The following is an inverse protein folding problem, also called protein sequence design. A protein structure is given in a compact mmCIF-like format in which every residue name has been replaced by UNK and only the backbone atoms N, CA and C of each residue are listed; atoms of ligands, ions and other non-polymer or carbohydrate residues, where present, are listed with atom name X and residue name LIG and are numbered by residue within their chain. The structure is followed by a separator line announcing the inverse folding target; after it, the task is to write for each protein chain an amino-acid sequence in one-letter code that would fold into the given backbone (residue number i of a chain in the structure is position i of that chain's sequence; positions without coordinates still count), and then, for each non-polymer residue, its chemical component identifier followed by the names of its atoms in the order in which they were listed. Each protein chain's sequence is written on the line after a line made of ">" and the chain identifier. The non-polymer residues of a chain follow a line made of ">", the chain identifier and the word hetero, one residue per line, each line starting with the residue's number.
data_IF_202230702599
#
_entry.id   IF_202230702599
#
_cell.length_a   1.000
_cell.length_b   1.000
_cell.length_c   1.000
_cell.angle_alpha   90.00
_cell.angle_beta   90.00
_cell.angle_gamma   90.00
#
_symmetry.space_group_name_H-M   'P 1'
#
loop_
_entity.id
_entity.type
_entity.pdbx_description
1 polymer ?
#
# COMPACT_ATOMS: atom_id res chain seq x y z
N UNK A 1 -53.88 -12.73 12.70
CA UNK A 1 -53.18 -11.09 12.28
C UNK A 1 -51.91 -11.62 11.59
N UNK A 2 -51.23 -11.04 10.29
CA UNK A 2 -50.61 -11.51 9.89
C UNK A 2 -50.13 -10.25 8.92
N UNK A 3 -49.06 -9.81 8.96
CA UNK A 3 -48.24 -8.67 7.96
C UNK A 3 -48.68 -7.52 7.43
N UNK A 4 -47.63 -6.45 8.30
CA UNK A 4 -47.67 -5.00 7.89
C UNK A 4 -45.86 -4.61 8.03
N UNK A 5 -45.18 -5.54 6.69
CA UNK A 5 -44.27 -5.32 7.20
C UNK A 5 -43.00 -5.84 5.29
N UNK A 6 -43.64 -4.42 4.73
CA UNK A 6 -43.31 -4.57 3.25
C UNK A 6 -42.54 -3.49 2.58
N UNK A 7 -43.33 -2.29 3.10
CA UNK A 7 -43.48 -0.48 2.48
C UNK A 7 -42.53 0.30 2.24
N UNK A 8 -41.23 -0.15 3.51
CA UNK A 8 -40.11 0.61 4.14
C UNK A 8 -39.48 0.46 2.65
N UNK A 9 -39.23 -0.09 2.26
CA UNK A 9 -37.37 -0.83 1.46
C UNK A 9 -37.55 -0.29 0.34
N UNK A 10 -38.80 -0.18 -0.08
CA UNK A 10 -38.99 0.24 -2.51
C UNK A 10 -38.77 1.47 -1.60
N UNK A 11 -39.39 2.29 -0.71
CA UNK A 11 -38.91 3.96 -0.63
C UNK A 11 -37.51 4.49 -0.76
N UNK A 12 -36.78 3.72 -0.37
CA UNK A 12 -35.49 4.03 0.52
C UNK A 12 -34.60 3.70 -0.88
N UNK A 13 -34.80 2.85 -1.50
CA UNK A 13 -34.06 2.35 -3.30
C UNK A 13 -34.58 3.33 -3.84
N UNK A 14 -35.74 3.90 -4.19
CA UNK A 14 -36.09 4.63 -5.12
C UNK A 14 -35.62 6.47 -4.44
N UNK A 15 -34.76 6.57 -3.49
CA UNK A 15 -34.61 7.62 -3.07
C UNK A 15 -33.28 8.06 -3.52
N UNK A 16 -32.29 6.27 -2.94
CA UNK A 16 -31.00 6.28 -3.83
C UNK A 16 -30.66 6.25 -5.01
N UNK A 17 -31.99 5.88 -5.79
CA UNK A 17 -32.15 5.98 -7.34
C UNK A 17 -31.83 7.23 -7.98
N UNK A 18 -32.93 8.03 -7.63
CA UNK A 18 -32.65 9.87 -7.35
C UNK A 18 -31.69 10.36 -7.57
N UNK A 19 -31.20 9.69 -5.77
CA UNK A 19 -29.87 10.82 -5.81
C UNK A 19 -28.61 10.06 -6.63
N UNK A 20 -28.62 9.16 -7.11
CA UNK A 20 -27.93 8.49 -8.47
C UNK A 20 -27.77 9.52 -9.59
N UNK A 21 -29.09 9.86 -10.12
CA UNK A 21 -28.85 10.56 -11.02
C UNK A 21 -28.79 12.54 -10.63
N UNK A 22 -28.87 12.58 -9.48
CA UNK A 22 -28.56 13.98 -9.22
C UNK A 22 -27.18 14.83 -8.48
N UNK A 23 -26.58 13.53 -9.08
CA UNK A 23 -25.14 13.90 -8.78
C UNK A 23 -24.53 14.91 -7.66
N UNK A 24 -24.96 15.10 -6.14
CA UNK A 24 -25.34 15.22 -4.98
C UNK A 24 -24.15 14.20 -4.40
N UNK A 25 -23.16 13.71 -4.97
CA UNK A 25 -22.27 13.10 -4.65
C UNK A 25 -20.99 13.00 -3.20
N UNK A 26 -21.23 14.32 -2.93
CA UNK A 26 -19.74 14.90 -1.94
C UNK A 26 -20.52 15.02 -0.17
N UNK A 27 -21.22 15.58 0.07
CA UNK A 27 -21.30 15.38 1.46
C UNK A 27 -21.94 13.98 2.30
N UNK A 28 -23.20 13.68 2.07
CA UNK A 28 -23.57 12.25 2.31
C UNK A 28 -22.91 11.19 2.46
N UNK A 29 -21.77 11.09 0.98
CA UNK A 29 -20.76 9.73 0.64
C UNK A 29 -20.22 9.32 1.71
N UNK A 30 -19.52 10.46 2.87
CA UNK A 30 -17.90 10.96 3.26
C UNK A 30 -18.61 11.45 4.75
N UNK A 31 -19.26 12.04 4.90
CA UNK A 31 -19.41 12.91 6.31
C UNK A 31 -21.22 12.62 7.04
N UNK A 32 -22.10 11.53 7.01
CA UNK A 32 -23.22 11.57 6.96
C UNK A 32 -23.43 10.79 8.83
N UNK A 33 -23.86 11.75 9.73
CA UNK A 33 -24.19 11.54 11.49
C UNK A 33 -22.68 11.48 12.22
N UNK A 34 -21.95 11.85 11.74
CA UNK A 34 -20.77 12.43 12.68
C UNK A 34 -20.65 13.98 13.55
N UNK A 35 -20.03 13.93 15.00
CA UNK A 35 -19.78 14.85 15.37
C UNK A 35 -19.08 15.92 14.82
N UNK A 36 -19.02 17.24 15.16
CA UNK A 36 -18.12 18.11 14.23
C UNK A 36 -16.66 17.74 14.94
N UNK A 37 -15.85 17.27 15.48
CA UNK A 37 -14.62 17.39 15.91
C UNK A 37 -14.09 15.85 15.12
N UNK A 38 -15.39 14.82 14.98
CA UNK A 38 -14.20 13.84 14.59
C UNK A 38 -14.96 13.97 12.50
N UNK A 39 -15.49 14.64 12.64
CA UNK A 39 -15.10 15.21 11.00
C UNK A 39 -14.05 15.44 10.80
N UNK A 40 -13.14 16.27 11.47
CA UNK A 40 -12.03 16.83 11.36
C UNK A 40 -10.78 15.53 11.22
N UNK A 41 -10.96 14.59 11.87
CA UNK A 41 -10.20 13.40 12.03
C UNK A 41 -10.40 12.78 10.79
N UNK A 42 -11.30 12.38 9.77
CA UNK A 42 -11.54 12.03 8.41
C UNK A 42 -11.14 12.61 7.62
N UNK A 43 -11.03 14.08 7.75
CA UNK A 43 -10.77 15.20 6.52
C UNK A 43 -9.04 15.05 6.35
N UNK A 44 -8.60 14.98 7.73
CA UNK A 44 -6.80 14.46 7.22
C UNK A 44 -6.28 13.12 7.00
N UNK A 45 -7.24 12.50 7.76
CA UNK A 45 -6.81 11.04 6.79
C UNK A 45 -7.06 11.16 5.25
N UNK A 46 -7.97 11.32 4.72
CA UNK A 46 -8.50 11.51 3.39
C UNK A 46 -7.84 12.19 2.65
N UNK A 47 -7.45 13.40 3.14
CA UNK A 47 -6.79 14.44 2.59
C UNK A 47 -4.84 13.69 1.91
N UNK A 48 -4.48 13.37 3.03
CA UNK A 48 -3.57 12.08 2.90
C UNK A 48 -3.70 10.89 2.12
N UNK A 49 -4.79 10.57 1.94
CA UNK A 49 -4.99 9.45 1.02
C UNK A 49 -4.93 9.91 -0.46
N UNK A 50 -6.16 11.18 -0.81
CA UNK A 50 -5.79 12.04 -2.05
C UNK A 50 -4.61 12.60 -2.71
N UNK A 51 -4.02 13.29 -2.12
CA UNK A 51 -2.47 13.81 -2.08
C UNK A 51 -2.02 12.81 -2.65
N UNK A 52 -1.35 11.51 -1.90
CA UNK A 52 -0.83 10.28 -2.16
C UNK A 52 -0.77 9.48 -3.81
N UNK A 53 -2.19 9.66 -3.98
CA UNK A 53 -2.98 8.82 -4.53
C UNK A 53 -2.61 9.59 -6.12
N UNK A 54 -3.39 11.05 -5.91
CA UNK A 54 -2.63 11.95 -7.00
C UNK A 54 -0.93 12.02 -7.76
N UNK A 55 -0.21 11.85 -6.56
CA UNK A 55 1.39 11.62 -6.83
C UNK A 55 1.69 10.29 -7.40
N UNK A 56 1.32 9.19 -7.07
CA UNK A 56 1.46 7.89 -7.98
C UNK A 56 0.79 7.81 -9.02
N UNK A 57 -0.64 8.44 -9.06
CA UNK A 57 -1.64 8.70 -10.11
C UNK A 57 -0.17 9.51 -11.74
N UNK A 58 0.33 10.87 -10.78
CA UNK A 58 0.77 11.70 -11.80
C UNK A 58 2.30 10.87 -11.91
N UNK A 59 3.27 10.24 -10.96
CA UNK A 59 4.58 9.51 -11.49
C UNK A 59 4.20 7.99 -12.35
N UNK A 60 3.18 7.84 -12.12
CA UNK A 60 2.77 6.16 -12.87
C UNK A 60 2.44 6.76 -14.17
N UNK A 61 1.60 8.22 -14.40
CA UNK A 61 1.26 8.54 -15.81
C UNK A 61 3.08 9.09 -16.71
N UNK A 62 3.46 9.20 -15.77
CA UNK A 62 5.19 10.06 -16.43
C UNK A 62 5.97 8.86 -16.73
N UNK A 63 5.98 7.51 -15.74
CA UNK A 63 6.59 6.57 -16.15
C UNK A 63 6.15 5.39 -17.26
N UNK A 64 4.66 5.81 -17.69
CA UNK A 64 4.29 4.89 -18.66
C UNK A 64 4.39 5.93 -19.87
N UNK A 65 4.33 7.09 -19.75
CA UNK A 65 4.71 7.82 -21.14
C UNK A 65 6.23 7.97 -21.38
N UNK A 66 7.17 7.93 -20.53
CA UNK A 66 8.92 7.57 -20.83
C UNK A 66 9.10 5.95 -21.05
N UNK A 67 8.29 5.01 -20.29
CA UNK A 67 8.28 4.01 -20.92
C UNK A 67 8.18 3.66 -22.54
N UNK A 68 7.06 4.14 -22.85
CA UNK A 68 6.67 4.60 -24.44
C UNK A 68 7.20 4.76 -25.27
N UNK A 69 7.94 5.85 -25.07
CA UNK A 69 9.00 6.91 -25.53
C UNK A 69 10.21 5.96 -25.91
N UNK A 70 10.85 5.24 -24.89
CA UNK A 70 11.66 4.64 -24.77
C UNK A 70 11.94 3.42 -25.54
N UNK A 71 10.47 2.91 -25.99
CA UNK A 71 10.20 1.72 -25.97
C UNK A 71 10.45 1.67 -27.73
N UNK A 72 10.34 2.86 -28.22
CA UNK A 72 9.59 3.29 -29.82
C UNK A 72 11.06 4.03 -30.26
N UNK A 73 12.10 4.14 -29.45
CA UNK A 73 13.10 4.55 -30.02
C UNK A 73 13.50 6.28 -30.08
N UNK A 74 12.20 6.37 -29.31
CA UNK A 74 11.78 7.94 -29.38
C UNK A 74 12.13 8.58 -28.17
N UNK A 75 13.27 10.35 -28.74
CA UNK A 75 13.39 11.33 -27.82
C UNK A 75 12.16 11.21 -26.14
N UNK A 76 12.84 10.99 -25.60
CA UNK A 76 12.36 10.88 -24.24
C UNK A 76 12.19 12.36 -23.52
N UNK A 77 11.09 13.35 -23.44
CA UNK A 77 11.21 14.05 -23.34
C UNK A 77 11.53 14.61 -22.08
N UNK A 78 11.36 13.44 -20.85
CA UNK A 78 11.69 13.69 -19.78
C UNK A 78 12.69 12.26 -19.07
N UNK A 79 13.32 12.45 -17.91
CA UNK A 79 14.06 11.40 -17.18
C UNK A 79 12.44 10.69 -16.84
N UNK A 80 12.84 9.28 -16.29
CA UNK A 80 12.10 8.40 -15.35
C UNK A 80 12.27 8.79 -13.70
N UNK A 81 11.27 8.95 -13.58
CA UNK A 81 10.33 9.36 -12.09
C UNK A 81 10.57 8.29 -11.18
N UNK A 82 12.12 8.67 -10.25
CA UNK A 82 12.58 7.67 -8.94
C UNK A 82 11.25 7.25 -8.05
N UNK A 83 10.30 7.56 -8.27
CA UNK A 83 9.09 7.20 -6.90
C UNK A 83 8.42 6.13 -7.59
N UNK A 84 8.72 5.51 -8.70
CA UNK A 84 8.29 4.12 -9.02
C UNK A 84 8.87 3.30 -8.19
N UNK A 85 10.00 3.33 -8.39
CA UNK A 85 10.74 2.34 -7.07
C UNK A 85 10.31 2.05 -5.66
N UNK A 86 9.03 3.19 -5.71
CA UNK A 86 7.74 2.43 -4.50
C UNK A 86 7.47 1.19 -4.63
N UNK A 87 7.09 0.55 -6.16
CA UNK A 87 6.18 -0.60 -6.26
C UNK A 87 7.26 -1.75 -6.47
N UNK A 88 8.64 -1.24 -5.90
CA UNK A 88 10.07 -2.26 -5.79
C UNK A 88 10.44 -3.01 -4.61
N UNK A 89 9.13 -3.20 -3.39
CA UNK A 89 9.71 -3.39 -1.97
C UNK A 89 10.95 -4.66 -2.12
N UNK A 90 10.88 -5.73 -2.70
CA UNK A 90 11.78 -6.55 -2.76
C UNK A 90 13.46 -5.84 -3.20
N UNK A 91 13.05 -4.76 -4.53
CA UNK A 91 14.96 -3.99 -4.53
C UNK A 91 14.95 -3.78 -3.19
N UNK A 92 13.99 -2.72 -3.28
CA UNK A 92 14.31 -2.08 -1.40
C UNK A 92 14.54 -2.92 -0.68
N UNK A 93 14.26 -4.05 -0.26
CA UNK A 93 15.12 -5.20 0.92
C UNK A 93 16.27 -5.77 0.31
N UNK A 94 16.39 -6.18 -0.73
CA UNK A 94 18.10 -6.38 -1.07
C UNK A 94 18.89 -5.55 -1.18
N UNK A 95 18.45 -3.91 -1.52
CA UNK A 95 19.09 -2.97 -1.39
C UNK A 95 19.83 -2.41 0.18
N UNK A 96 18.67 -2.94 0.98
CA UNK A 96 18.95 -2.84 1.99
C UNK A 96 20.08 -3.97 2.65
N UNK A 97 19.76 -5.12 2.34
CA UNK A 97 20.30 -6.26 2.94
C UNK A 97 22.23 -5.93 2.07
N UNK A 98 22.44 -5.57 1.28
CA UNK A 98 23.32 -5.18 0.11
C UNK A 98 24.09 -4.10 1.20
N UNK A 99 23.66 -2.80 1.67
CA UNK A 99 23.36 -1.84 2.36
C UNK A 99 24.48 -2.15 3.68
N UNK A 100 23.89 -3.21 4.07
CA UNK A 100 23.87 -3.84 5.59
C UNK A 100 25.52 -4.04 5.31
N UNK A 101 25.60 -5.05 4.13
CA UNK A 101 26.89 -5.52 4.18
C UNK A 101 27.91 -5.19 3.81
N UNK A 102 27.98 -4.19 2.67
CA UNK A 102 28.78 -3.59 2.66
C UNK A 102 29.57 -2.26 2.63
N UNK A 103 28.34 -1.81 3.19
CA UNK A 103 28.12 -0.30 3.37
C UNK A 103 28.19 0.60 2.75
N UNK A 104 27.70 0.46 1.49
CA UNK A 104 27.51 0.60 -0.32
C UNK A 104 25.99 0.92 -0.72
N UNK A 105 25.25 1.71 -0.42
CA UNK A 105 24.05 1.97 -1.22
C UNK A 105 23.83 1.41 -3.00
N UNK A 106 22.94 0.34 -3.14
CA UNK A 106 23.24 -0.15 -4.55
C UNK A 106 22.46 1.06 -5.67
N UNK A 107 23.18 1.72 -6.46
CA UNK A 107 23.34 2.61 -7.37
C UNK A 107 21.77 2.62 -8.10
N UNK A 108 21.82 1.31 -8.98
CA UNK A 108 20.23 0.85 -10.05
C UNK A 108 18.94 0.98 -9.16
N UNK A 109 18.48 0.65 -8.02
CA UNK A 109 17.34 1.58 -7.19
C UNK A 109 17.42 1.74 -5.99
N UNK A 110 18.14 3.01 -5.93
CA UNK A 110 18.53 3.79 -4.05
C UNK A 110 17.51 4.49 -3.62
N UNK A 111 16.03 4.84 -4.64
CA UNK A 111 14.56 4.85 -4.18
C UNK A 111 14.19 3.88 -3.87
N UNK A 112 14.38 3.04 -3.95
CA UNK A 112 13.48 1.64 -3.68
C UNK A 112 14.06 1.22 -2.13
N UNK A 113 15.20 1.68 -1.66
CA UNK A 113 15.54 1.36 -0.50
C UNK A 113 15.37 2.74 0.33
N UNK A 114 15.74 3.67 0.19
CA UNK A 114 14.79 4.47 1.06
C UNK A 114 13.33 4.55 0.98
N UNK A 115 12.84 4.69 0.41
CA UNK A 115 11.07 4.39 0.57
C UNK A 115 10.63 3.20 1.19
N UNK A 116 11.25 2.15 0.72
CA UNK A 116 11.11 1.15 1.76
C UNK A 116 11.73 1.38 3.56
N UNK A 117 12.61 2.11 3.30
CA UNK A 117 13.40 2.51 5.01
C UNK A 117 12.05 3.64 5.29
N UNK A 118 11.65 4.63 4.48
CA UNK A 118 10.61 5.75 4.98
C UNK A 118 9.60 4.63 5.82
N UNK A 119 9.13 3.94 4.58
CA UNK A 119 7.89 2.79 5.15
C UNK A 119 8.24 2.51 6.57
N UNK A 120 9.27 1.75 6.91
CA UNK A 120 9.82 1.06 7.94
C UNK A 120 9.68 2.00 9.19
N UNK A 121 10.31 3.72 8.95
CA UNK A 121 9.70 4.30 9.99
C UNK A 121 8.94 4.91 10.21
N UNK A 122 7.70 5.04 9.11
CA UNK A 122 6.16 4.96 9.83
C UNK A 122 5.62 4.42 10.34
N UNK A 123 5.96 3.07 10.08
CA UNK A 123 5.68 1.81 10.67
C UNK A 123 6.17 1.86 12.28
N UNK A 124 7.07 2.18 12.61
CA UNK A 124 7.64 2.49 14.22
C UNK A 124 6.99 3.92 14.65
N UNK A 125 6.73 4.76 13.73
CA UNK A 125 6.57 5.73 14.51
C UNK A 125 4.86 5.68 15.02
N UNK A 126 4.43 5.08 13.30
CA UNK A 126 2.48 5.20 14.05
C UNK A 126 1.79 3.71 12.88
N UNK A 127 2.63 3.13 13.72
CA UNK A 127 2.31 1.41 13.25
C UNK A 127 2.30 1.08 11.53
N UNK A 128 1.17 -0.14 11.25
CA UNK A 128 0.98 0.01 10.08
C UNK A 128 -0.10 1.55 9.37
N UNK A 129 0.17 3.18 9.82
CA UNK A 129 -0.51 3.76 9.42
C UNK A 129 -0.11 4.13 7.91
N UNK A 130 1.15 3.79 7.46
CA UNK A 130 1.05 3.94 5.75
C UNK A 130 0.23 3.21 5.33
N UNK A 131 -0.22 1.46 5.45
CA UNK A 131 -1.26 0.86 4.80
C UNK A 131 -2.53 1.73 4.48
N UNK A 132 -3.17 2.46 5.32
CA UNK A 132 -4.45 3.10 6.06
C UNK A 132 -4.36 4.72 5.17
N UNK A 133 -3.72 5.09 5.14
CA UNK A 133 -3.36 6.85 5.14
C UNK A 133 -2.70 6.87 3.62
N UNK A 134 -1.52 5.81 3.65
CA UNK A 134 -0.72 6.66 2.08
C UNK A 134 -0.46 5.69 0.73
N UNK A 135 -0.56 4.18 1.20
CA UNK A 135 -0.90 3.30 0.60
C UNK A 135 -1.83 3.52 -0.75
N UNK A 136 -1.85 3.41 -1.98
CA UNK A 136 -2.72 3.63 -2.92
C UNK A 136 -3.60 2.72 -2.87
N UNK A 137 -2.98 0.90 -2.63
CA UNK A 137 -4.46 -0.74 -2.66
C UNK A 137 -4.72 -0.55 -1.96
N UNK A 138 -4.55 0.43 -0.61
CA UNK A 138 -5.36 0.51 1.08
C UNK A 138 -6.39 1.51 0.88
N UNK A 139 -6.11 2.97 0.20
CA UNK A 139 -7.15 3.80 -0.08
C UNK A 139 -7.95 3.18 -1.64
N UNK A 140 -7.98 2.17 -2.56
CA UNK A 140 -8.85 1.58 -3.19
C UNK A 140 -9.59 0.80 -2.63
N UNK A 141 -8.82 0.31 -1.69
CA UNK A 141 -9.84 -1.28 -1.41
C UNK A 141 -10.72 -0.32 -0.21
N UNK A 142 -10.70 0.28 0.53
CA UNK A 142 -11.34 1.13 1.31
C UNK A 142 -12.65 1.67 0.52
N UNK A 143 -12.18 2.29 -0.75
CA UNK A 143 -13.17 2.87 -1.78
C UNK A 143 -13.95 1.82 -2.10
N UNK A 144 -13.48 0.53 -2.52
CA UNK A 144 -14.07 -0.68 -3.16
C UNK A 144 -15.14 -1.08 -2.45
N UNK A 145 -14.97 -1.61 -0.87
CA UNK A 145 -16.09 -1.72 0.38
C UNK A 145 -16.51 -0.76 0.99
N UNK A 146 -16.44 0.03 0.20
CA UNK A 146 -17.67 1.44 0.81
C UNK A 146 -18.81 1.54 -0.66
N UNK A 147 -18.51 1.00 -2.21
CA UNK A 147 -19.17 1.03 -3.00
C UNK A 147 -19.87 -0.48 -2.73
N UNK A 148 -19.50 -1.05 -2.75
CA UNK A 148 -19.88 -2.80 -2.76
C UNK A 148 -20.83 -2.86 -1.15
N UNK A 149 -20.47 -1.85 -0.34
CA UNK A 149 -21.78 -1.75 1.52
C UNK A 149 -23.11 -1.01 0.46
N UNK A 150 -22.87 -0.10 -0.26
CA UNK A 150 -24.20 0.54 -0.88
C UNK A 150 -24.69 0.21 -2.11
N UNK A 151 -23.76 -0.96 -2.84
CA UNK A 151 -24.97 -2.21 -3.38
C UNK A 151 -25.69 -2.90 -3.29
N UNK A 152 -24.89 -3.44 -2.16
CA UNK A 152 -25.63 -4.97 -1.34
C UNK A 152 -25.74 -4.55 -0.33
N UNK A 153 -26.15 -3.54 0.55
CA UNK A 153 -26.25 -3.29 1.54
C UNK A 153 -25.60 -3.47 3.02
N UNK A 154 -24.45 -4.36 2.76
CA UNK A 154 -23.72 -4.72 3.67
C UNK A 154 -22.27 -5.51 3.09
N UNK A 155 -21.39 -5.32 4.06
CA UNK A 155 -20.27 -6.00 4.07
C UNK A 155 -20.38 -6.92 4.60
N UNK A 156 -19.15 -8.35 3.39
CA UNK A 156 -19.36 -9.77 3.97
C UNK A 156 -18.22 -9.99 5.62
N UNK A 157 -18.77 -10.63 6.42
CA UNK A 157 -17.80 -11.01 7.51
C UNK A 157 -17.78 -12.41 7.53
N UNK A 158 -16.35 -13.18 7.27
CA UNK A 158 -16.21 -14.18 7.26
C UNK A 158 -16.14 -15.09 8.44
N UNK A 159 -16.27 -16.24 8.78
CA UNK A 159 -15.77 -16.68 9.98
C UNK A 159 -14.83 -16.79 10.92
N UNK A 160 -14.43 -16.56 12.11
CA UNK A 160 -13.05 -16.37 12.67
C UNK A 160 -12.01 -17.49 12.16
N UNK A 161 -12.54 -18.66 11.96
CA UNK A 161 -11.44 -19.33 11.73
C UNK A 161 -11.01 -19.09 10.41
N UNK A 162 -11.99 -19.35 9.22
CA UNK A 162 -11.45 -18.39 8.00
C UNK A 162 -10.70 -17.54 7.87
N UNK A 163 -10.86 -16.15 8.47
CA UNK A 163 -10.89 -15.51 8.48
C UNK A 163 -8.95 -15.38 9.02
N UNK A 164 -8.85 -16.40 10.35
CA UNK A 164 -7.76 -16.07 10.41
C UNK A 164 -6.70 -17.81 9.85
N UNK A 165 -7.21 -18.38 8.87
CA UNK A 165 -6.53 -19.72 8.15
C UNK A 165 -5.91 -18.44 7.02
N UNK A 166 -7.17 -17.54 6.27
CA UNK A 166 -6.70 -16.22 5.15
C UNK A 166 -5.72 -15.87 5.73
N UNK A 167 -5.76 -15.05 6.90
CA UNK A 167 -4.71 -14.12 6.80
C UNK A 167 -3.61 -15.20 7.43
N UNK A 168 -3.10 -16.24 7.30
CA UNK A 168 -1.70 -17.04 7.91
C UNK A 168 -0.93 -16.68 6.31
N UNK A 169 -1.87 -16.64 4.81
CA UNK A 169 -1.77 -16.75 3.85
C UNK A 169 -0.34 -15.65 3.48
N UNK A 170 -0.70 -14.56 4.00
CA UNK A 170 0.42 -13.36 3.71
C UNK A 170 1.54 -13.41 4.43
N UNK A 171 1.85 -14.30 5.84
CA UNK A 171 2.92 -14.53 6.51
C UNK A 171 3.59 -15.86 5.88
N UNK A 172 2.84 -16.48 4.76
CA UNK A 172 3.50 -17.64 4.11
C UNK A 172 4.02 -16.64 3.20
N UNK A 173 3.54 -16.23 2.40
CA UNK A 173 4.32 -15.02 1.32
C UNK A 173 5.24 -14.19 1.74
N UNK A 174 5.39 -13.47 2.70
CA UNK A 174 5.84 -12.79 3.52
C UNK A 174 7.52 -13.90 3.80
N UNK A 175 7.20 -14.95 4.28
CA UNK A 175 8.37 -16.28 4.83
C UNK A 175 9.08 -16.43 3.23
N UNK A 176 8.41 -17.16 2.39
CA UNK A 176 8.78 -17.07 1.15
C UNK A 176 9.43 -16.13 0.15
N UNK A 177 9.09 -14.58 0.56
CA UNK A 177 10.08 -13.94 -0.23
C UNK A 177 11.23 -13.02 0.69
N UNK A 178 11.12 -13.24 1.86
CA UNK A 178 12.59 -13.22 3.04
C UNK A 178 13.07 -14.55 2.78
N UNK A 179 12.60 -15.54 2.57
CA UNK A 179 13.56 -17.01 2.31
C UNK A 179 14.75 -16.42 0.78
N UNK A 180 13.76 -16.42 -0.32
CA UNK A 180 14.38 -15.85 -1.74
C UNK A 180 15.37 -14.29 -1.27
N UNK A 181 14.99 -13.41 -0.92
CA UNK A 181 16.28 -12.38 -0.13
C UNK A 181 17.16 -12.82 0.69
N UNK A 182 17.28 -14.24 1.30
CA UNK A 182 18.49 -14.89 2.77
C UNK A 182 19.12 -16.03 1.69
N UNK A 183 18.38 -16.11 0.77
CA UNK A 183 18.85 -17.78 0.07
C UNK A 183 20.48 -17.24 -0.38
N UNK A 184 20.00 -15.81 -1.45
CA UNK A 184 21.16 -15.27 -2.01
C UNK A 184 22.19 -15.58 -1.35
N UNK A 185 23.03 -15.96 -1.50
CA UNK A 185 24.86 -15.68 -0.50
C UNK A 185 25.30 -13.74 -0.58
N UNK A 186 25.53 -13.15 0.63
CA UNK A 186 26.00 -11.60 -0.10
C UNK A 186 27.10 -11.24 -0.80
N UNK A 187 28.35 -12.79 -1.15
CA UNK A 187 28.85 -11.98 -2.22
C UNK A 187 28.52 -12.44 -3.62
N UNK A 188 27.23 -12.87 -4.04
CA UNK A 188 26.40 -13.08 -5.06
C UNK A 188 25.66 -11.66 -5.15
N UNK A 189 25.01 -11.27 -4.26
CA UNK A 189 24.17 -9.91 -4.19
C UNK A 189 24.49 -8.71 -5.18
N UNK A 190 25.92 -8.46 -5.14
CA UNK A 190 26.46 -7.49 -5.92
C UNK A 190 25.82 -7.57 -7.31
N UNK A 191 26.43 -8.54 -8.02
CA UNK A 191 26.30 -9.10 -9.00
C UNK A 191 25.10 -8.87 -9.55
N UNK A 192 24.32 -9.78 -8.90
CA UNK A 192 22.73 -9.53 -8.82
C UNK A 192 21.82 -8.33 -9.14
N UNK A 193 22.07 -7.59 -7.86
CA UNK A 193 21.83 -6.23 -8.30
C UNK A 193 21.74 -5.35 -9.84
N UNK A 194 23.23 -5.69 -10.09
CA UNK A 194 24.09 -4.76 -11.00
C UNK A 194 23.18 -5.78 -12.59
N UNK A 195 22.97 -6.93 -12.22
CA UNK A 195 22.32 -7.75 -12.88
C UNK A 195 21.19 -6.79 -14.28
N UNK A 196 21.47 -7.20 -15.67
CA UNK A 196 20.15 -6.78 -16.55
C UNK A 196 18.87 -6.99 -16.11
N UNK A 197 18.40 -7.92 -15.48
CA UNK A 197 16.88 -8.24 -14.78
C UNK A 197 16.79 -6.98 -14.08
N UNK A 198 17.65 -6.90 -13.08
CA UNK A 198 17.09 -5.78 -11.90
C UNK A 198 17.01 -4.66 -12.69
N UNK A 199 18.12 -4.30 -13.13
CA UNK A 199 18.21 -2.78 -13.99
C UNK A 199 16.98 -1.96 -14.62
N UNK A 200 15.98 -3.09 -15.33
CA UNK A 200 14.71 -3.08 -15.97
C UNK A 200 13.36 -3.63 -15.00
N UNK A 201 13.95 -3.87 -13.85
CA UNK A 201 12.87 -4.41 -12.94
C UNK A 201 11.69 -3.52 -12.76
N UNK A 202 11.60 -2.32 -13.30
CA UNK A 202 10.74 -1.60 -12.90
C UNK A 202 9.85 -1.25 -14.27
N UNK A 203 10.80 -1.31 -14.99
CA UNK A 203 9.50 -1.34 -16.38
C UNK A 203 8.70 -2.70 -16.93
N UNK A 204 9.41 -3.94 -16.44
CA UNK A 204 9.19 -4.94 -16.45
C UNK A 204 7.85 -5.62 -15.53
N UNK A 205 7.81 -4.68 -14.32
CA UNK A 205 6.28 -4.57 -13.37
C UNK A 205 5.75 -4.26 -14.23
N UNK A 206 6.12 -2.91 -14.65
CA UNK A 206 5.03 -1.99 -15.40
C UNK A 206 4.49 -2.88 -16.72
N UNK A 207 5.36 -3.36 -17.44
CA UNK A 207 5.11 -4.36 -18.68
C UNK A 207 3.45 -5.53 -18.12
N UNK A 208 3.92 -6.47 -16.81
CA UNK A 208 3.13 -7.18 -16.68
C UNK A 208 2.10 -6.95 -16.08
N UNK A 209 1.67 -5.27 -15.63
CA UNK A 209 -0.04 -5.18 -15.51
C UNK A 209 -0.47 -4.21 -16.77
N UNK A 210 0.30 -4.23 -17.57
CA UNK A 210 -0.17 -3.04 -18.78
C UNK A 210 -0.82 -4.63 -19.90
N UNK A 211 0.47 -5.35 -20.13
CA UNK A 211 0.11 -6.45 -20.86
C UNK A 211 -0.31 -8.01 -20.27
N UNK A 212 -1.26 -7.49 -19.50
CA UNK A 212 -2.01 -8.92 -18.32
C UNK A 212 -2.66 -9.85 -19.27
N UNK A 213 -1.78 -10.96 -19.11
CA UNK A 213 -2.72 -12.36 -19.91
C UNK A 213 -4.26 -12.46 -19.29
N UNK A 214 -4.58 -13.44 -19.47
CA UNK A 214 -5.88 -13.59 -19.16
C UNK A 214 -5.90 -14.05 -17.53
N UNK A 215 -5.22 -14.56 -17.42
CA UNK A 215 -4.84 -15.37 -15.76
C UNK A 215 -4.86 -14.24 -15.05
N UNK A 216 -3.75 -13.48 -15.25
CA UNK A 216 -3.40 -11.95 -14.40
C UNK A 216 -4.89 -11.00 -14.31
N UNK A 217 -5.40 -11.23 -15.59
CA UNK A 217 -6.56 -10.45 -15.38
C UNK A 217 -7.56 -10.82 -14.50
N UNK A 218 -8.06 -12.39 -14.72
CA UNK A 218 -9.08 -12.94 -13.58
C UNK A 218 -8.56 -12.71 -12.19
N UNK A 219 -7.34 -13.00 -11.85
CA UNK A 219 -6.78 -12.65 -10.29
C UNK A 219 -7.18 -11.18 -9.92
N UNK A 220 -6.80 -9.84 -11.16
CA UNK A 220 -7.09 -8.79 -10.52
C UNK A 220 -8.84 -8.46 -10.69
N UNK A 221 -9.23 -8.79 -11.01
CA UNK A 221 -11.09 -9.01 -11.56
C UNK A 221 -11.51 -9.50 -10.07
N UNK A 222 -10.50 -10.78 -9.79
CA UNK A 222 -11.22 -11.59 -8.76
C UNK A 222 -10.92 -10.62 -7.54
N UNK A 223 -9.54 -10.20 -7.17
CA UNK A 223 -9.56 -9.60 -6.15
C UNK A 223 -10.13 -8.25 -5.94
N UNK A 224 -10.54 -6.94 -7.04
CA UNK A 224 -11.21 -6.41 -6.98
C UNK A 224 -12.95 -6.62 -6.80
N UNK A 225 -13.72 -7.44 -7.33
CA UNK A 225 -15.00 -8.07 -6.66
C UNK A 225 -15.39 -8.44 -5.79
N UNK A 226 -14.08 -9.43 -5.33
CA UNK A 226 -14.24 -9.54 -3.61
C UNK A 226 -13.83 -8.77 -2.88
N UNK A 227 -12.88 -7.49 -2.95
CA UNK A 227 -12.58 -6.13 -2.55
C UNK A 227 -14.18 -5.32 -2.34
N UNK A 228 -15.22 -5.63 -2.95
CA UNK A 228 -16.25 -5.20 -2.96
C UNK A 228 -17.15 -5.63 -2.02
N UNK A 229 -16.96 -6.61 -1.64
CA UNK A 229 -17.68 -7.54 -0.25
C UNK A 229 -17.04 -7.85 0.92
N UNK A 230 -16.05 -7.74 0.52
CA UNK A 230 -14.76 -8.30 2.08
C UNK A 230 -13.75 -6.79 2.45
N UNK A 231 -14.33 -5.89 3.50
CA UNK A 231 -13.11 -4.75 3.50
C UNK A 231 -11.92 -5.78 3.62
N UNK A 232 -10.90 -4.43 3.00
CA UNK A 232 -9.46 -4.43 2.52
C UNK A 232 -8.79 -5.64 2.12
N UNK A 233 -9.64 -6.64 1.43
CA UNK A 233 -9.36 -8.31 1.30
C UNK A 233 -8.03 -8.52 1.06
N UNK A 234 -7.17 -7.75 -0.22
CA UNK A 234 -5.52 -8.19 -0.30
C UNK A 234 -5.30 -7.34 0.67
N UNK A 235 -5.26 -6.44 1.30
CA UNK A 235 -4.27 -6.16 2.50
C UNK A 235 -4.57 -6.69 3.83
N UNK A 236 -5.42 -7.54 4.04
CA UNK A 236 -5.81 -8.68 5.12
C UNK A 236 -5.24 -9.78 4.79
N UNK A 237 -5.32 -10.11 4.03
CA UNK A 237 -5.08 -11.59 3.43
C UNK A 237 -3.73 -11.88 2.24
N UNK A 238 -3.74 -10.63 1.33
CA UNK A 238 -2.08 -11.31 0.55
C UNK A 238 -1.04 -10.30 0.43
N UNK A 239 -1.05 -9.52 0.90
CA UNK A 239 -0.31 -8.55 1.01
C UNK A 239 1.14 -8.83 1.88
N UNK A 240 2.29 -9.53 1.47
CA UNK A 240 3.01 -9.47 2.36
C UNK A 240 3.63 -8.51 2.77
N UNK A 241 3.80 -7.45 2.18
CA UNK A 241 4.40 -6.19 2.40
C UNK A 241 3.69 -5.66 3.83
N UNK A 242 2.79 -6.13 3.92
CA UNK A 242 1.27 -5.51 5.09
C UNK A 242 2.17 -6.63 6.15
N UNK A 243 2.37 -7.47 5.96
CA UNK A 243 2.66 -8.77 7.03
C UNK A 243 3.65 -7.75 7.69
N UNK A 244 4.71 -7.58 6.76
CA UNK A 244 6.12 -7.19 7.53
C UNK A 244 6.29 -5.97 7.88
N UNK A 245 5.34 -4.97 7.33
CA UNK A 245 5.08 -3.87 8.16
C UNK A 245 4.24 -3.75 9.79
N UNK A 246 3.28 -4.99 9.56
CA UNK A 246 3.06 -5.21 10.80
C UNK A 246 3.46 -5.86 11.87
N UNK A 247 4.39 -7.20 11.70
CA UNK A 247 5.21 -7.73 12.46
C UNK A 247 6.48 -6.12 13.03
N UNK A 248 6.83 -5.35 12.67
CA UNK A 248 7.28 -4.10 12.44
C UNK A 248 7.05 -2.85 13.84
N UNK A 249 5.58 -2.97 13.46
CA UNK A 249 4.75 -2.21 14.00
C UNK A 249 4.32 -2.70 15.26
N UNK A 250 4.76 -3.52 15.90
CA UNK A 250 4.71 -4.44 17.32
C UNK A 250 5.45 -3.52 17.97
N UNK A 251 6.62 -3.05 17.12
CA UNK A 251 7.62 -2.75 18.87
C UNK A 251 7.02 -1.21 18.75
N UNK A 252 6.42 -0.39 17.57
CA UNK A 252 5.79 0.84 17.86
C UNK A 252 5.12 1.27 19.38
N UNK A 253 5.35 2.07 19.84
CA UNK A 253 5.18 2.35 21.22
C UNK A 253 3.58 3.31 20.98
N UNK A 254 3.09 3.64 19.86
CA UNK A 254 2.15 4.52 19.36
C UNK A 254 1.20 3.51 19.05
N UNK A 255 0.02 3.60 20.20
CA UNK A 255 -1.23 2.52 19.98
C UNK A 255 -2.94 2.90 20.62
N UNK A 256 -3.87 1.86 19.84
CA UNK A 256 -5.08 2.48 19.93
C UNK A 256 -5.27 1.99 21.46
N UNK A 257 -5.57 2.69 22.48
CA UNK A 257 -6.13 2.80 24.20
C UNK A 257 -7.34 3.00 24.46
N UNK A 258 -8.06 2.00 24.94
CA UNK A 258 -9.53 2.57 25.45
C UNK A 258 -9.11 3.12 26.98
N UNK A 259 -9.82 4.29 27.32
CA UNK A 259 -10.63 4.22 28.99
C UNK A 259 -11.55 3.44 29.08
N UNK A 260 -11.82 2.62 30.17
CA UNK A 260 -12.94 1.31 30.31
C UNK A 260 -13.81 2.06 31.16
N UNK A 261 -13.75 3.59 32.07
CA UNK A 261 -14.27 4.22 33.06
C UNK A 261 -15.00 5.31 32.25
N UNK A 262 -14.70 5.62 31.03
CA UNK A 262 -15.20 6.59 30.24
C UNK A 262 -16.19 5.82 29.19
N UNK A 263 -16.37 5.17 29.07
CA UNK A 263 -16.65 3.61 27.88
C UNK A 263 -18.15 3.20 28.80
N UNK A 264 -19.29 3.65 27.39
CA UNK A 264 -20.64 3.08 27.39
C UNK A 264 -20.91 1.62 26.86
N UNK A 265 -20.01 0.68 26.70
CA UNK A 265 -20.67 -0.55 26.56
C UNK A 265 -20.82 -0.85 24.80
N UNK A 266 -20.64 0.46 24.51
CA UNK A 266 -21.53 0.46 22.93
C UNK A 266 -21.28 -1.09 22.15
N UNK A 267 -19.97 -1.41 22.00
CA UNK A 267 -19.14 -2.09 20.49
C UNK A 267 -18.91 -1.64 19.30
N UNK A 268 -19.50 -0.40 18.84
CA UNK A 268 -19.11 0.37 18.05
C UNK A 268 -17.64 0.40 17.20
N UNK A 269 -16.92 0.52 18.19
CA UNK A 269 -15.28 0.63 17.99
C UNK A 269 -14.81 -0.36 17.10
N UNK A 270 -16.00 -1.57 17.47
CA UNK A 270 -15.17 -3.40 17.20
C UNK A 270 -16.16 -3.07 15.82
N UNK A 271 -16.91 -2.46 15.38
CA UNK A 271 -17.81 -2.87 14.44
C UNK A 271 -17.22 -1.90 13.15
N UNK A 272 -17.01 -0.58 13.60
CA UNK A 272 -16.05 0.40 12.43
C UNK A 272 -14.64 -0.42 12.43
N UNK A 273 -14.06 -1.16 13.29
CA UNK A 273 -13.04 -1.79 12.65
C UNK A 273 -12.40 -2.19 11.38
N UNK A 274 -11.58 -2.04 10.21
CA UNK A 274 -12.03 -2.93 9.43
C UNK A 274 -11.03 -4.11 9.00
N UNK A 275 -10.63 -4.24 10.03
CA UNK A 275 -9.78 -5.58 10.54
C UNK A 275 -10.64 -6.38 11.21
N UNK A 276 -11.22 -6.01 11.70
CA UNK A 276 -12.52 -7.03 12.88
C UNK A 276 -11.97 -7.04 14.01
N UNK A 277 -10.96 -6.34 14.13
CA UNK A 277 -10.22 -6.66 15.62
C UNK A 277 -10.80 -6.13 16.98
N UNK A 278 -10.69 -7.25 17.86
CA UNK A 278 -12.17 -6.92 19.19
C UNK A 278 -11.82 -5.65 20.19
N UNK A 279 -11.51 -4.22 19.46
CA UNK A 279 -11.38 -2.51 19.96
C UNK A 279 -12.47 -2.66 21.33
N UNK A 280 -13.43 -3.25 21.46
CA UNK A 280 -14.06 -3.02 22.79
C UNK A 280 -13.72 -4.18 23.77
N UNK A 281 -13.17 -5.37 23.54
CA UNK A 281 -12.69 -6.21 24.41
C UNK A 281 -11.36 -5.99 25.09
N UNK A 282 -10.49 -5.31 24.85
CA UNK A 282 -8.95 -4.97 24.83
C UNK A 282 -9.14 -3.17 25.03
N UNK A 283 -8.13 -3.19 26.25
CA UNK A 283 -7.99 -1.81 26.99
C UNK A 283 -6.38 -1.27 25.83
N UNK A 284 -5.70 -2.01 25.51
CA UNK A 284 -4.81 -1.68 24.41
C UNK A 284 -4.49 -2.66 23.19
N UNK A 285 -4.83 -2.10 22.17
CA UNK A 285 -4.65 -2.97 20.76
C UNK A 285 -3.59 -3.10 20.27
N UNK A 286 -2.73 -4.42 20.88
CA UNK A 286 -1.79 -5.09 20.43
C UNK A 286 -1.63 -6.14 19.28
N UNK A 287 -2.08 -5.67 18.49
CA UNK A 287 -2.25 -6.52 17.13
C UNK A 287 -1.10 -5.88 15.95
N UNK A 288 -0.74 -6.97 15.23
CA UNK A 288 -0.37 -6.72 14.06
C UNK A 288 -0.95 -6.35 12.89
N UNK A 289 -2.33 -6.88 13.12
CA UNK A 289 -3.37 -6.24 11.95
C UNK A 289 -4.12 -4.97 12.11
N UNK A 290 -3.42 -4.39 13.18
CA UNK A 290 -3.91 -2.64 13.61
C UNK A 290 -3.04 -1.88 12.93
N UNK A 291 -3.86 -1.27 11.32
CA UNK A 291 -3.68 -0.14 10.54
C UNK A 291 -3.53 1.21 11.18
N UNK A 292 -3.47 1.40 12.44
CA UNK A 292 -3.80 2.45 12.98
C UNK A 292 -4.63 3.36 11.94
N UNK A 293 -5.70 2.83 11.87
CA UNK A 293 -6.32 4.14 10.27
C UNK A 293 -7.52 4.85 11.72
N UNK A 294 -7.56 4.75 12.44
CA UNK A 294 -8.33 5.59 13.67
C UNK A 294 -9.81 5.24 13.45
N UNK A 295 -10.59 4.82 12.40
CA UNK A 295 -12.17 4.49 12.43
C UNK A 295 -12.40 4.23 13.54
N UNK A 296 -12.09 3.57 14.33
CA UNK A 296 -12.71 3.14 15.88
C UNK A 296 -12.45 4.14 16.68
N UNK A 297 -11.67 5.18 16.75
CA UNK A 297 -11.62 6.45 16.98
C UNK A 297 -12.78 6.83 17.09
N UNK A 298 -13.06 7.38 15.68
CA UNK A 298 -14.32 8.12 15.13
C UNK A 298 -15.48 8.04 15.33
N UNK A 299 -16.15 6.45 15.33
CA UNK A 299 -16.83 5.51 15.85
C UNK A 299 -17.62 5.72 16.84
N UNK A 300 -16.45 6.23 17.78
CA UNK A 300 -16.63 5.55 19.48
C UNK A 300 -17.81 6.76 19.61
N UNK A 301 -19.07 6.49 20.26
CA UNK A 301 -19.88 7.38 20.70
C UNK A 301 -19.48 8.91 21.69
N UNK A 302 -18.95 7.87 22.84
CA UNK A 302 -18.16 8.88 24.10
C UNK A 302 -16.81 9.59 23.89
N UNK A 303 -17.18 10.79 23.86
CA UNK A 303 -15.53 11.52 23.65
C UNK A 303 -14.73 11.03 24.72
N UNK A 304 -13.41 11.22 23.96
CA UNK A 304 -12.06 10.99 24.51
C UNK A 304 -11.81 8.95 25.64
N UNK A 305 -12.82 8.24 25.05
CA UNK A 305 -12.37 7.02 25.67
C UNK A 305 -11.89 6.20 24.83
N UNK A 306 -11.83 6.39 23.10
CA UNK A 306 -10.16 5.86 22.27
C UNK A 306 -9.41 6.63 22.14
N UNK A 307 -8.15 6.61 22.11
CA UNK A 307 -6.82 7.44 21.92
C UNK A 307 -6.28 6.53 20.93
N UNK A 308 -5.78 7.19 20.04
CA UNK A 308 -3.99 6.83 19.52
C UNK A 308 -3.21 7.37 20.06
N UNK A 309 -1.87 6.99 20.29
CA UNK A 309 -0.93 7.53 20.74
C UNK A 309 -0.34 7.02 21.63
N UNK A 310 0.91 7.81 22.80
CA UNK A 310 1.94 7.57 23.35
C UNK A 310 1.27 6.90 24.87
N UNK A 311 0.69 6.07 25.18
CA UNK A 311 0.61 5.93 26.94
C UNK A 311 -0.46 6.60 26.96
N UNK A 312 -0.67 7.80 27.92
CA UNK A 312 -1.49 8.81 28.38
C UNK A 312 -1.95 10.00 27.55
N UNK A 313 -0.96 10.08 26.21
CA UNK A 313 -0.66 11.39 25.47
C UNK A 313 -1.66 11.21 24.35
N UNK A 314 -2.83 11.96 23.78
CA UNK A 314 -3.72 11.63 22.30
C UNK A 314 -2.66 12.26 21.55
N UNK A 315 -2.45 11.33 20.27
CA UNK A 315 -2.22 12.23 18.80
C UNK A 315 -3.00 12.37 18.36
N UNK A 316 -3.06 13.91 18.01
CA UNK A 316 -4.91 14.71 17.12
C UNK A 316 -4.07 13.51 15.71
N UNK A 317 -5.57 13.11 14.91
CA UNK A 317 -4.72 13.05 13.43
C UNK A 317 -4.26 14.15 12.59
N UNK A 318 -4.28 15.38 12.45
CA UNK A 318 -3.30 15.99 12.07
C UNK A 318 -1.55 15.96 12.24
N UNK A 319 -1.37 15.49 13.64
CA UNK A 319 -0.14 14.92 14.15
C UNK A 319 0.27 13.89 13.06
N UNK A 320 -0.61 13.07 13.21
CA UNK A 320 -0.37 11.71 12.54
C UNK A 320 -0.31 12.02 10.89
N UNK A 321 -0.98 13.02 10.21
CA UNK A 321 -1.07 13.24 8.89
C UNK A 321 0.45 14.04 8.49
N UNK A 322 0.72 15.10 9.30
CA UNK A 322 2.23 15.80 9.19
C UNK A 322 3.41 15.25 9.64
N UNK A 323 3.37 13.97 10.44
CA UNK A 323 4.77 12.98 10.50
C UNK A 323 4.84 11.96 9.45
N UNK A 324 2.97 11.70 9.02
CA UNK A 324 3.44 10.49 8.00
C UNK A 324 3.83 11.36 6.81
N UNK A 325 3.64 12.94 6.25
CA UNK A 325 3.88 13.45 5.12
C UNK A 325 5.38 13.59 4.90
N UNK A 326 5.90 13.93 6.44
CA UNK A 326 6.97 14.38 6.49
C UNK A 326 8.42 13.57 6.86
N UNK A 327 8.06 12.55 7.19
CA UNK A 327 8.42 10.79 7.02
C UNK A 327 9.25 10.72 5.55
N UNK A 328 8.01 11.15 4.75
CA UNK A 328 8.60 10.98 3.95
C UNK A 328 9.45 12.42 2.79
N UNK A 329 8.69 13.50 2.97
CA UNK A 329 9.62 14.90 2.67
C UNK A 329 10.87 14.65 2.93
N UNK A 330 11.30 14.20 4.32
CA UNK A 330 12.78 14.18 4.87
C UNK A 330 13.43 13.38 4.31
N UNK A 331 12.85 12.03 4.19
CA UNK A 331 13.90 10.83 3.61
C UNK A 331 14.13 10.94 2.22
N UNK A 332 12.85 11.88 1.18
CA UNK A 332 13.19 12.17 0.03
C UNK A 332 14.39 12.86 -0.16
N UNK A 333 14.23 14.05 1.15
CA UNK A 333 14.99 15.39 0.68
C UNK A 333 16.18 15.33 1.09
N UNK A 334 16.59 13.91 1.78
CA UNK A 334 17.95 13.66 2.21
C UNK A 334 18.59 12.63 1.45
N UNK A 335 17.73 12.04 0.63
CA UNK A 335 18.23 11.04 -0.53
C UNK A 335 18.63 11.87 -1.28
N UNK A 336 17.93 12.88 -2.00
CA UNK A 336 18.34 13.64 -3.32
C UNK A 336 19.67 14.42 -2.55
N UNK A 337 19.55 15.29 -1.28
CA UNK A 337 21.07 15.88 -0.88
C UNK A 337 22.14 14.76 -1.01
N UNK A 338 22.14 13.25 -0.57
CA UNK A 338 22.89 12.57 -0.49
C UNK A 338 23.41 11.60 -1.78
N UNK A 339 22.61 12.44 -2.88
CA UNK A 339 22.55 11.60 -4.46
C UNK A 339 22.21 10.16 -4.35
N UNK A 340 21.81 9.52 -3.84
CA UNK A 340 21.33 8.43 -3.54
C UNK A 340 19.87 8.35 -3.91
N UNK A 341 18.86 9.46 -4.79
CA UNK A 341 17.89 9.29 -4.93
C UNK A 341 17.43 8.94 -6.68
N UNK A 342 18.62 9.36 -7.60
CA UNK A 342 18.74 8.76 -9.10
C UNK A 342 19.06 7.61 -8.92
N UNK A 343 18.17 6.78 -10.28
CA UNK A 343 19.24 5.28 -10.76
C UNK A 343 20.24 5.89 -11.25
N UNK A 344 21.26 4.92 -11.30
CA UNK A 344 22.84 5.53 -12.15
C UNK A 344 22.43 4.68 -13.76
N UNK A 345 21.14 3.97 -13.64
CA UNK A 345 20.85 3.13 -15.14
C UNK A 345 20.26 4.78 -15.97
N UNK A 346 21.08 4.89 -16.95
CA UNK A 346 20.90 6.21 -17.53
C UNK A 346 19.57 5.78 -18.91
N UNK A 347 19.25 7.26 -19.06
CA UNK A 347 17.94 7.12 -20.06
C UNK A 347 18.24 6.28 -21.82
N UNK A 348 19.38 6.71 -22.05
CA UNK A 348 20.20 5.69 -22.90
C UNK A 348 19.58 4.55 -22.80
N UNK A 349 20.43 3.70 -22.07
CA UNK A 349 20.95 2.46 -21.81
C UNK A 349 19.19 1.67 -21.40
N UNK A 350 18.38 2.88 -20.91
CA UNK A 350 16.82 2.13 -20.86
C UNK A 350 15.95 2.00 -22.18
N UNK A 351 16.62 3.03 -23.20
CA UNK A 351 16.18 2.56 -25.28
C UNK A 351 16.86 1.92 -25.55
N UNK A 352 18.06 1.61 -25.11
CA UNK A 352 19.16 0.55 -26.04
C UNK A 352 18.07 -0.91 -25.29
N UNK A 353 18.20 -1.01 -24.03
CA UNK A 353 17.33 -2.32 -23.38
C UNK A 353 16.03 -2.85 -23.93
N UNK A 354 15.05 -1.56 -24.09
CA UNK A 354 13.33 -1.74 -23.79
C UNK A 354 13.50 -2.36 -25.03
N UNK A 355 13.41 -2.82 -26.22
CA UNK A 355 13.33 -3.37 -27.20
C UNK A 355 13.15 -4.88 -26.54
N UNK A 356 14.25 -5.46 -26.23
CA UNK A 356 14.79 -6.63 -26.05
C UNK A 356 14.66 -6.85 -24.68
N UNK A 357 13.41 -6.60 -24.00
CA UNK A 357 13.33 -6.11 -22.73
C UNK A 357 12.58 -8.21 -22.27
N UNK A 358 11.45 -8.74 -22.88
CA UNK A 358 11.08 -10.04 -23.16
C UNK A 358 12.13 -11.17 -23.07
N UNK A 359 13.52 -11.08 -23.70
CA UNK A 359 15.19 -11.81 -23.79
C UNK A 359 15.38 -11.38 -22.36
N UNK A 360 15.20 -10.47 -20.81
CA UNK A 360 16.04 -10.50 -20.21
C UNK A 360 15.52 -11.09 -18.88
N UNK A 361 16.10 -12.17 -18.58
CA UNK A 361 15.16 -13.12 -17.92
C UNK A 361 16.09 -13.07 -16.09
N UNK A 362 15.84 -13.91 -15.33
CA UNK A 362 16.33 -13.78 -13.74
C UNK A 362 17.62 -15.08 -14.11
N UNK A 363 17.51 -15.81 -14.86
CA UNK A 363 18.12 -16.95 -14.85
C UNK A 363 19.81 -17.25 -15.62
N UNK A 364 19.84 -15.95 -16.08
CA UNK A 364 21.51 -15.83 -16.97
C UNK A 364 22.59 -15.76 -15.59
N UNK A 365 22.40 -15.07 -14.45
CA UNK A 365 23.30 -14.38 -13.71
C UNK A 365 23.77 -16.08 -12.43
N UNK A 366 23.03 -16.65 -12.75
CA UNK A 366 22.79 -17.69 -10.91
C UNK A 366 23.30 -18.92 -11.39
N UNK A 367 23.78 -19.38 -12.74
CA UNK A 367 23.86 -20.86 -13.36
C UNK A 367 25.20 -20.57 -14.12
N UNK A 368 25.78 -19.72 -13.97
CA UNK A 368 27.22 -19.67 -15.24
C UNK A 368 27.13 -19.62 -16.28
N UNK A 369 25.85 -19.87 -16.91
CA UNK A 369 25.48 -19.23 -18.26
C UNK A 369 26.33 -17.78 -18.57
N UNK A 370 27.73 -18.09 -19.12
CA UNK A 370 27.94 -16.95 -20.48
C UNK A 370 26.70 -16.25 -21.13
N UNK A 371 25.98 -15.15 -20.50
CA UNK A 371 25.24 -14.05 -21.59
C UNK A 371 26.97 -13.60 -22.30
N UNK A 372 27.05 -14.18 -23.32
CA UNK A 372 27.80 -13.20 -24.36
C UNK A 372 27.51 -11.59 -24.23
N UNK A 373 28.63 -11.12 -24.47
CA UNK A 373 28.38 -9.43 -24.12
C UNK A 373 27.89 -9.35 -25.00
N UNK A 374 26.60 -8.50 -25.14
CA UNK A 374 26.00 -8.24 -26.45
C UNK A 374 26.86 -7.02 -26.99
N UNK A 375 27.18 -7.03 -28.20
CA UNK A 375 28.07 -6.36 -29.22
C UNK A 375 27.16 -5.74 -30.10
N UNK A 376 27.43 -4.41 -29.39
CA UNK A 376 26.63 -3.36 -30.90
C UNK A 376 26.33 -4.27 -32.03
N UNK A 377 25.62 -4.66 -32.54
CA UNK A 377 25.67 -5.09 -34.20
C UNK A 377 26.12 -3.60 -35.45
N UNK A 378 27.27 -4.26 -35.66
CA UNK A 378 27.60 -3.12 -37.13
C UNK A 378 26.05 -2.83 -37.73
N UNK A 379 25.75 -1.82 -37.71
CA UNK A 379 25.04 -0.78 -38.89
C UNK A 379 25.91 -1.53 -40.50
N UNK A 380 25.24 -1.72 -41.13
CA UNK A 380 25.39 -2.16 -42.75
C UNK A 380 24.95 -0.52 -43.17
#
# INVERSE_FOLDING_TARGET
>A
MQSHAGYGVHEETLRLCRSLLAGSWSKELWMGGLRPTRRRALLWRRGVQVLFLAIILWIGVRFALFVEAARHGAAVAFPRPPGVEAFLPISGMLGLRHWLATGELNAIHPAAVVLFLVAVATALLARRAFCAWVCPVGTLSEGLARVGKRLVGRNLILPRRLDVALRGLKYLLLGFFLWIVFVLPARALAPFLDGDYHRVADVKMYLFFRELGPGGLAVVVGLVGGSLFVRHLWCRYCCPYGALLGLIALVSPNRIRRDPDQCAGCRACTDACPQLLPVHDRLTIRSAECTACQSCVDACPAPATLAFGLRRRRAAPWVVAVALVGCFVVGIGVARRTGHWQSAVTTAEYVARLPWIHQVDHVGAALGGEMASVKPADTP
#
